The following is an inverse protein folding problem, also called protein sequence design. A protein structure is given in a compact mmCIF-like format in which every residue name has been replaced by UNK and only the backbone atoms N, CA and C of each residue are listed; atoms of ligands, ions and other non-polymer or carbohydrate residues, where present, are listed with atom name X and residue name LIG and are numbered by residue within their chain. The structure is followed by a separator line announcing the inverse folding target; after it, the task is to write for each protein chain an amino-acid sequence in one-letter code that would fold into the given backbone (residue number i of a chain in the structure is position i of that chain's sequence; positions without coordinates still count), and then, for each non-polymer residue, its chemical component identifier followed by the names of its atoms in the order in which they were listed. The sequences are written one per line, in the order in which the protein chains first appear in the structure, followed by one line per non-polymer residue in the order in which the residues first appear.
data_IF_081726984875
#
_entry.id   IF_081726984875
#
_cell.length_a   1.000
_cell.length_b   1.000
_cell.length_c   1.000
_cell.angle_alpha   90.00
_cell.angle_beta   90.00
_cell.angle_gamma   90.00
#
_symmetry.space_group_name_H-M   'P 1'
#
loop_
_entity.id
_entity.type
_entity.pdbx_description
1 polymer ?
#
# COMPACT_ATOMS: atom_id res chain seq x y z
N UNK A 1 -13.02 -13.76 -40.04
CA UNK A 1 -13.10 -12.18 -39.04
C UNK A 1 -13.05 -12.64 -37.49
N UNK A 2 -11.89 -12.29 -36.80
CA UNK A 2 -11.54 -12.53 -35.54
C UNK A 2 -12.10 -11.94 -34.62
N UNK A 3 -12.94 -11.88 -33.54
CA UNK A 3 -13.51 -12.02 -32.42
C UNK A 3 -13.28 -11.69 -31.31
N UNK A 4 -12.81 -10.72 -30.90
CA UNK A 4 -12.19 -10.57 -29.24
C UNK A 4 -13.44 -11.43 -28.59
N UNK A 5 -12.92 -12.78 -27.65
CA UNK A 5 -13.86 -13.68 -27.06
C UNK A 5 -13.41 -12.83 -25.53
N UNK A 6 -14.52 -12.92 -24.66
CA UNK A 6 -14.67 -12.72 -23.08
C UNK A 6 -14.14 -13.43 -22.65
N UNK A 7 -13.56 -13.00 -20.78
CA UNK A 7 -13.24 -14.20 -19.80
C UNK A 7 -14.66 -14.95 -19.24
N UNK A 8 -14.60 -16.19 -19.28
CA UNK A 8 -15.28 -16.77 -18.84
C UNK A 8 -15.55 -16.76 -17.01
N UNK A 9 -16.85 -16.31 -16.46
CA UNK A 9 -17.54 -15.83 -15.81
C UNK A 9 -17.28 -16.59 -14.37
N UNK A 10 -16.97 -17.78 -14.48
CA UNK A 10 -16.63 -19.16 -13.69
C UNK A 10 -15.05 -19.65 -13.22
N UNK A 11 -14.51 -18.37 -14.03
CA UNK A 11 -13.00 -18.64 -14.31
C UNK A 11 -12.43 -18.22 -12.44
N UNK A 12 -11.76 -18.82 -11.62
CA UNK A 12 -10.89 -18.38 -10.35
C UNK A 12 -9.71 -17.87 -11.28
N UNK A 13 -9.28 -16.43 -10.83
CA UNK A 13 -8.27 -15.59 -10.51
C UNK A 13 -7.56 -15.59 -9.15
N UNK A 14 -6.27 -15.66 -9.01
CA UNK A 14 -5.50 -15.50 -8.31
C UNK A 14 -4.47 -14.35 -8.26
N UNK A 15 -4.44 -12.99 -7.58
CA UNK A 15 -3.86 -11.77 -8.16
C UNK A 15 -3.14 -11.59 -6.97
N UNK A 16 -2.13 -10.81 -7.47
CA UNK A 16 -1.43 -9.82 -6.25
C UNK A 16 -1.90 -8.46 -6.62
N UNK A 17 -2.56 -7.89 -5.70
CA UNK A 17 -3.08 -6.69 -5.31
C UNK A 17 -1.49 -5.68 -6.08
N UNK A 18 -0.41 -5.74 -5.45
CA UNK A 18 0.85 -5.21 -5.83
C UNK A 18 1.17 -5.37 -7.31
N UNK A 19 0.38 -6.58 -7.94
CA UNK A 19 0.98 -6.45 -9.43
C UNK A 19 -0.45 -5.76 -10.51
N UNK A 20 -1.04 -4.76 -9.68
CA UNK A 20 -2.13 -3.79 -10.44
C UNK A 20 -1.46 -2.53 -10.41
N UNK A 21 0.37 -2.53 -9.43
CA UNK A 21 0.50 -1.02 -9.73
C UNK A 21 2.00 -1.36 -10.88
N UNK A 22 2.02 -0.74 -11.54
CA UNK A 22 2.80 -0.12 -13.05
C UNK A 22 3.87 -0.64 -12.18
N UNK A 23 5.20 -0.70 -13.07
CA UNK A 23 6.71 -0.84 -12.35
C UNK A 23 7.47 0.49 -12.42
N UNK A 24 7.05 1.64 -12.91
CA UNK A 24 7.22 2.92 -13.04
C UNK A 24 6.39 3.92 -12.70
N UNK A 25 6.00 3.17 -11.45
CA UNK A 25 4.72 4.11 -10.52
C UNK A 25 5.42 4.60 -9.42
N UNK A 26 5.12 6.05 -9.35
CA UNK A 26 5.86 6.87 -8.52
C UNK A 26 5.34 6.45 -6.83
N UNK A 27 3.92 5.52 -6.93
CA UNK A 27 3.69 4.86 -5.80
C UNK A 27 5.13 4.20 -4.83
N UNK A 28 5.90 3.28 -6.11
CA UNK A 28 6.52 2.27 -5.66
C UNK A 28 8.11 2.97 -5.35
N UNK A 29 8.32 4.95 -6.00
CA UNK A 29 9.10 5.67 -5.08
C UNK A 29 9.17 6.08 -3.67
N UNK A 30 7.50 6.34 -3.40
CA UNK A 30 6.81 6.61 -2.28
C UNK A 30 6.89 5.58 -1.14
N UNK A 31 6.76 4.23 -1.48
CA UNK A 31 6.61 3.27 -0.75
C UNK A 31 8.17 3.44 -0.23
N UNK A 32 9.25 3.00 -0.80
CA UNK A 32 10.65 3.25 -1.11
C UNK A 32 11.62 4.28 0.28
N UNK A 33 10.68 5.05 0.41
CA UNK A 33 10.97 5.93 0.57
C UNK A 33 10.29 6.29 2.17
N UNK A 34 9.11 5.86 2.41
CA UNK A 34 8.68 5.59 3.55
C UNK A 34 9.29 4.24 4.23
N UNK A 35 9.54 3.30 3.80
CA UNK A 35 10.51 2.49 4.43
C UNK A 35 11.57 2.67 4.83
N UNK A 36 12.33 3.23 4.35
CA UNK A 36 13.80 4.04 4.17
C UNK A 36 13.66 5.17 5.42
N UNK A 37 12.56 5.54 5.72
CA UNK A 37 12.74 6.51 6.91
C UNK A 37 12.53 5.65 8.40
N UNK A 38 12.89 6.18 9.13
CA UNK A 38 13.13 5.87 10.89
C UNK A 38 11.99 6.97 11.40
N UNK A 39 10.55 6.71 11.48
CA UNK A 39 9.51 7.16 12.11
C UNK A 39 9.43 7.81 13.44
N UNK A 40 10.36 6.53 13.98
CA UNK A 40 10.23 6.93 15.79
C UNK A 40 11.57 7.81 15.67
N UNK A 41 12.54 7.93 15.01
CA UNK A 41 13.64 8.94 15.01
C UNK A 41 12.74 10.71 14.75
N UNK A 42 11.99 10.39 13.61
CA UNK A 42 11.14 11.76 12.94
C UNK A 42 10.20 12.41 14.23
N UNK A 43 9.89 11.66 15.65
CA UNK A 43 9.53 12.32 16.43
C UNK A 43 7.59 11.58 16.39
N UNK A 44 7.17 10.72 15.70
CA UNK A 44 6.05 10.15 15.52
C UNK A 44 5.76 9.30 16.92
N UNK A 45 4.85 10.02 17.65
CA UNK A 45 4.28 10.14 19.19
C UNK A 45 3.37 8.79 19.35
N UNK A 46 2.53 7.92 17.91
CA UNK A 46 2.20 6.82 17.96
C UNK A 46 2.45 5.48 17.61
N UNK A 47 3.83 5.50 17.61
CA UNK A 47 5.17 4.15 16.89
C UNK A 47 4.61 2.84 18.48
N UNK A 48 4.28 3.83 19.64
CA UNK A 48 4.01 2.67 20.54
C UNK A 48 2.31 2.35 21.26
N UNK A 49 1.91 1.19 20.74
CA UNK A 49 1.13 -0.07 20.81
C UNK A 49 0.13 0.84 22.33
N UNK A 50 -0.59 1.14 22.55
CA UNK A 50 -1.75 1.41 23.58
C UNK A 50 -1.77 0.01 24.61
N UNK A 51 -1.70 -0.61 25.88
CA UNK A 51 -1.89 -1.70 26.08
C UNK A 51 -3.76 -2.20 25.91
N UNK A 52 -3.94 -1.14 25.86
CA UNK A 52 -6.22 -1.40 25.87
C UNK A 52 -6.26 -1.03 24.23
N UNK A 53 -7.35 -1.48 24.06
CA UNK A 53 -8.23 -0.04 22.70
C UNK A 53 -7.89 -1.27 21.58
N UNK A 54 -8.02 -0.27 20.64
CA UNK A 54 -7.79 -0.76 18.89
C UNK A 54 -6.13 -0.72 18.84
N UNK A 55 -5.49 -1.24 18.19
CA UNK A 55 -4.08 -1.16 17.70
C UNK A 55 -4.44 0.38 16.81
N UNK A 56 -3.87 1.44 17.08
CA UNK A 56 -3.65 2.50 15.80
C UNK A 56 -3.02 1.64 14.28
N UNK A 57 -2.62 2.32 13.24
CA UNK A 57 -2.39 1.78 12.35
C UNK A 57 -0.84 2.36 12.07
N UNK A 58 0.25 1.85 11.60
CA UNK A 58 1.33 2.04 11.64
C UNK A 58 1.78 3.15 11.38
N UNK A 59 2.13 4.18 11.43
CA UNK A 59 2.91 5.54 11.23
C UNK A 59 2.95 5.70 9.94
N UNK A 60 3.91 4.97 9.43
CA UNK A 60 4.30 4.79 8.00
C UNK A 60 3.01 4.46 6.68
N UNK A 61 1.95 3.68 7.33
CA UNK A 61 0.82 3.21 6.30
C UNK A 61 -0.10 4.95 6.29
N UNK A 62 -0.27 5.65 7.52
CA UNK A 62 -0.58 6.80 7.19
C UNK A 62 -0.49 7.72 6.54
N UNK A 63 1.32 8.14 6.64
CA UNK A 63 1.97 8.98 5.61
C UNK A 63 2.03 8.06 4.34
N UNK A 64 1.94 7.04 3.84
CA UNK A 64 2.04 6.90 2.21
C UNK A 64 0.72 6.89 1.97
N UNK A 65 -0.52 6.72 2.78
CA UNK A 65 -1.98 7.71 2.20
C UNK A 65 -2.03 9.55 2.08
N UNK A 66 -1.39 9.70 3.25
CA UNK A 66 -1.11 10.93 2.79
C UNK A 66 -0.34 11.92 1.37
N UNK A 67 0.42 10.40 0.97
CA UNK A 67 1.55 11.22 0.05
C UNK A 67 1.07 11.00 -1.48
N UNK A 68 0.15 9.75 -0.76
CA UNK A 68 -0.85 9.41 -2.37
C UNK A 68 -2.23 10.28 -2.75
N UNK A 69 -2.17 10.86 -1.82
CA UNK A 69 -3.58 11.96 -2.16
C UNK A 69 -2.91 13.45 -2.50
N UNK A 70 -1.62 13.41 -2.45
CA UNK A 70 -1.21 14.95 -2.51
C UNK A 70 -0.32 14.78 -4.27
#
# INVERSE_FOLDING_TARGET
MQHIHGQNRNQIQMICLDQMVGEESLVRVIDAFVEMLDLEEFGFSYFKLNKEGRPPFHPGTMMKICLYCY
#
